data_IF_822656799304
#
_entry.id   IF_822656799304
#
_cell.length_a   1.000
_cell.length_b   1.000
_cell.length_c   1.000
_cell.angle_alpha   90.00
_cell.angle_beta   90.00
_cell.angle_gamma   90.00
#
_symmetry.space_group_name_H-M   'P 1'
#
loop_
_entity.id
_entity.type
_entity.pdbx_description
1 polymer ?
#
# COMPACT_ATOMS: atom_id res chain seq x y z
N UNK A 1 19.10 22.39 52.67
CA UNK A 1 17.73 22.97 52.96
C UNK A 1 17.23 23.30 51.55
N UNK A 2 18.29 24.30 50.90
CA UNK A 2 18.14 24.46 49.28
C UNK A 2 18.23 23.84 48.53
N UNK A 3 19.29 22.37 48.42
CA UNK A 3 19.27 21.47 47.57
C UNK A 3 18.59 20.41 47.66
N UNK A 4 17.24 20.53 48.82
CA UNK A 4 16.41 19.31 48.71
C UNK A 4 14.99 19.64 48.20
N UNK A 5 15.09 20.90 47.86
CA UNK A 5 13.93 21.53 47.29
C UNK A 5 14.34 21.84 46.10
N UNK A 6 15.11 22.66 46.04
CA UNK A 6 16.21 23.10 44.07
C UNK A 6 17.27 22.00 43.66
N UNK A 7 17.14 20.68 43.63
CA UNK A 7 18.20 19.98 43.79
C UNK A 7 19.42 20.14 42.27
N UNK A 8 18.66 21.27 41.02
CA UNK A 8 19.63 21.39 40.30
C UNK A 8 20.04 22.74 40.19
N UNK A 9 19.74 23.14 41.89
CA UNK A 9 20.30 24.66 41.92
C UNK A 9 22.38 24.63 41.91
N UNK A 10 22.97 25.66 40.94
CA UNK A 10 24.14 25.94 40.68
C UNK A 10 25.12 27.25 41.03
N UNK A 11 24.07 27.89 41.77
CA UNK A 11 24.76 29.32 42.41
C UNK A 11 23.31 29.85 43.46
N UNK A 12 23.91 29.76 44.86
CA UNK A 12 22.91 30.54 45.72
C UNK A 12 23.51 31.42 46.45
N UNK A 13 22.99 32.32 46.61
CA UNK A 13 23.70 33.78 47.11
C UNK A 13 24.89 34.39 46.65
N UNK A 14 24.73 34.82 45.35
CA UNK A 14 26.12 34.72 44.46
C UNK A 14 27.27 34.00 44.69
N UNK A 15 27.33 32.37 45.43
CA UNK A 15 28.09 31.56 45.50
C UNK A 15 27.65 30.71 44.48
N UNK A 16 28.96 29.88 43.96
CA UNK A 16 28.80 28.82 43.21
C UNK A 16 28.30 27.87 44.36
N UNK A 17 27.59 26.34 43.32
CA UNK A 17 27.66 25.21 44.37
C UNK A 17 27.22 24.21 43.34
N UNK A 18 27.94 23.32 43.56
CA UNK A 18 27.64 21.87 42.90
C UNK A 18 26.36 21.24 43.46
N UNK A 19 25.02 21.14 41.71
CA UNK A 19 23.88 20.83 41.87
C UNK A 19 23.73 18.76 42.35
N UNK A 20 22.83 18.81 43.20
CA UNK A 20 22.56 17.55 43.75
C UNK A 20 23.41 16.15 43.33
N UNK A 21 23.90 15.59 43.14
CA UNK A 21 23.97 13.76 42.55
C UNK A 21 22.91 13.56 41.80
N UNK A 22 22.72 13.17 40.73
CA UNK A 22 21.09 12.93 40.17
C UNK A 22 20.08 13.91 39.90
N UNK A 23 20.67 15.20 40.23
CA UNK A 23 19.52 16.30 40.08
C UNK A 23 18.94 16.84 38.64
N UNK A 24 19.90 16.78 37.83
CA UNK A 24 20.00 16.07 36.56
C UNK A 24 19.31 14.74 36.10
N UNK A 25 18.33 14.25 36.00
CA UNK A 25 17.51 13.40 35.29
C UNK A 25 18.42 13.34 34.62
N UNK A 26 19.32 12.69 33.67
CA UNK A 26 20.34 12.27 32.36
C UNK A 26 19.08 12.63 31.50
N UNK A 27 19.14 13.58 30.30
CA UNK A 27 17.92 13.36 29.68
C UNK A 27 17.70 12.12 29.18
N UNK A 28 16.52 11.32 29.55
CA UNK A 28 16.30 9.92 29.08
C UNK A 28 15.82 10.77 27.41
N UNK A 29 16.69 11.03 26.88
CA UNK A 29 16.98 11.17 25.35
C UNK A 29 15.23 10.37 24.08
N UNK A 30 14.29 10.88 24.60
CA UNK A 30 12.73 10.32 24.34
C UNK A 30 13.69 10.08 22.50
N UNK A 31 13.99 9.20 22.20
CA UNK A 31 13.94 8.69 20.63
C UNK A 31 12.95 8.57 20.45
N UNK A 32 12.17 9.25 19.76
CA UNK A 32 10.78 8.69 19.33
C UNK A 32 11.05 7.46 18.02
N UNK A 33 9.95 6.45 18.12
CA UNK A 33 10.21 5.26 17.31
C UNK A 33 10.16 5.66 15.88
N UNK A 34 11.00 5.29 14.61
CA UNK A 34 11.41 5.52 13.94
C UNK A 34 9.83 5.51 13.07
N UNK A 35 9.37 6.25 12.38
CA UNK A 35 8.08 6.08 11.35
C UNK A 35 8.03 4.66 10.14
N UNK A 36 7.20 3.94 10.34
CA UNK A 36 7.48 3.04 9.27
C UNK A 36 6.40 2.81 8.21
N UNK A 37 6.01 2.08 7.29
CA UNK A 37 5.05 1.73 6.59
C UNK A 37 4.13 0.95 7.09
N UNK A 38 3.37 0.55 6.65
CA UNK A 38 2.33 -0.22 7.01
C UNK A 38 2.03 -1.24 7.54
N UNK A 39 1.70 -1.63 8.73
CA UNK A 39 1.87 -2.37 9.51
C UNK A 39 0.86 -3.85 9.18
N UNK A 40 1.56 -4.84 9.57
CA UNK A 40 0.16 -6.01 8.75
C UNK A 40 0.64 -7.60 9.91
N UNK A 41 1.46 -7.25 11.13
CA UNK A 41 1.57 -8.32 12.02
C UNK A 41 2.54 -9.91 11.83
N UNK A 42 3.22 -9.18 10.41
CA UNK A 42 3.72 -10.07 9.75
C UNK A 42 3.40 -11.16 9.31
N UNK A 43 1.79 -11.00 9.14
CA UNK A 43 1.14 -12.48 8.76
C UNK A 43 0.51 -12.26 7.10
N UNK A 44 1.16 -13.02 6.22
CA UNK A 44 1.61 -12.97 4.90
C UNK A 44 0.04 -13.11 4.14
N UNK A 45 -0.73 -14.23 4.70
CA UNK A 45 -2.35 -14.50 4.38
C UNK A 45 -2.79 -13.89 4.62
N UNK A 46 -2.72 -13.08 5.63
CA UNK A 46 -3.57 -12.07 6.33
C UNK A 46 -3.28 -10.95 5.33
N UNK A 47 -2.34 -10.24 4.97
CA UNK A 47 -2.06 -8.98 4.20
C UNK A 47 -2.61 -9.52 2.34
N UNK A 48 -2.23 -10.59 2.15
CA UNK A 48 -2.91 -10.73 0.77
C UNK A 48 -4.54 -10.74 1.00
N UNK A 49 -5.16 -10.80 1.92
CA UNK A 49 -6.53 -11.13 2.18
C UNK A 49 -7.24 -9.69 2.37
N UNK A 50 -6.21 -8.68 3.18
CA UNK A 50 -6.28 -7.32 3.34
C UNK A 50 -6.30 -6.42 1.90
N UNK A 51 -5.62 -7.16 1.36
CA UNK A 51 -5.07 -6.43 0.02
C UNK A 51 -6.16 -6.48 -1.02
N UNK A 52 -6.42 -7.79 -1.32
CA UNK A 52 -7.41 -8.34 -2.28
C UNK A 52 -8.87 -7.84 -1.96
N UNK A 53 -9.09 -7.33 -0.76
CA UNK A 53 -10.25 -6.83 -0.17
C UNK A 53 -10.13 -5.31 -0.54
N UNK A 54 -9.38 -5.12 -0.38
CA UNK A 54 -9.18 -3.21 -0.97
C UNK A 54 -9.36 -2.82 -2.39
N UNK A 55 -8.74 -3.77 -2.59
CA UNK A 55 -8.31 -3.82 -4.33
C UNK A 55 -9.73 -3.59 -4.73
N UNK A 56 -10.62 -5.15 -4.12
CA UNK A 56 -12.07 -5.46 -5.05
C UNK A 56 -12.80 -3.97 -4.77
N UNK A 57 -12.73 -4.11 -3.11
CA UNK A 57 -13.88 -2.94 -2.92
C UNK A 57 -13.68 -1.06 -3.52
N UNK A 58 -12.53 -0.95 -3.75
CA UNK A 58 -11.98 0.36 -4.18
C UNK A 58 -12.14 0.38 -6.19
N UNK A 59 -12.30 -0.85 -6.33
CA UNK A 59 -12.52 -1.18 -8.07
C UNK A 59 -14.16 -0.87 -8.22
N UNK A 60 -14.78 -1.42 -7.33
CA UNK A 60 -16.25 -1.18 -7.10
C UNK A 60 -16.51 0.15 -6.37
N UNK A 61 -15.54 0.98 -5.64
CA UNK A 61 -16.00 1.98 -5.11
C UNK A 61 -15.72 3.67 -6.05
N UNK A 62 -14.93 3.19 -7.05
CA UNK A 62 -14.16 4.25 -7.87
C UNK A 62 -14.58 3.66 -9.50
N UNK A 63 -15.58 3.16 -9.56
CA UNK A 63 -16.16 2.98 -10.92
C UNK A 63 -16.77 4.15 -11.78
N UNK A 64 -16.76 3.77 -13.20
CA UNK A 64 -17.08 5.28 -13.78
C UNK A 64 -19.08 5.65 -13.31
N UNK A 65 -19.72 4.41 -12.96
CA UNK A 65 -21.01 4.89 -12.29
C UNK A 65 -21.13 4.20 -11.11
N UNK A 66 -20.67 5.58 -10.12
CA UNK A 66 -20.59 4.98 -8.58
C UNK A 66 -21.86 4.79 -7.96
N UNK A 67 -23.18 5.40 -8.63
CA UNK A 67 -23.99 5.35 -7.82
C UNK A 67 -25.21 3.56 -8.36
N UNK A 68 -24.47 3.14 -9.41
CA UNK A 68 -24.70 1.94 -9.74
C UNK A 68 -23.60 0.55 -9.05
N UNK A 69 -22.26 1.17 -9.36
CA UNK A 69 -21.50 0.16 -8.70
C UNK A 69 -21.38 -0.09 -7.14
N UNK A 70 -21.47 1.16 -6.64
CA UNK A 70 -21.59 1.08 -4.88
C UNK A 70 -22.70 0.31 -4.01
N UNK A 71 -23.59 -0.05 -5.18
CA UNK A 71 -24.68 -0.43 -5.07
C UNK A 71 -24.55 -2.07 -4.80
N UNK A 72 -23.40 -2.83 -5.26
CA UNK A 72 -23.14 -4.07 -5.33
C UNK A 72 -22.11 -4.32 -4.15
N UNK A 73 -21.72 -3.15 -3.47
CA UNK A 73 -20.94 -3.39 -1.24
C UNK A 73 -22.25 -3.50 -0.61
N UNK A 74 -23.00 -3.76 -1.18
CA UNK A 74 -24.56 -4.57 -0.02
C UNK A 74 -23.58 -5.66 0.22
N UNK A 75 -23.02 -6.69 -0.39
CA UNK A 75 -23.10 -8.12 -0.40
C UNK A 75 -21.51 -8.05 0.71
N UNK A 76 -21.10 -7.00 0.48
CA UNK A 76 -20.08 -6.38 1.69
C UNK A 76 -19.63 -6.30 3.21
N UNK A 77 -21.44 -5.64 3.26
CA UNK A 77 -21.20 -5.44 4.96
C UNK A 77 -22.63 -6.15 5.19
N UNK A 78 -22.45 -6.23 6.57
CA UNK A 78 -23.28 -7.08 7.50
C UNK A 78 -25.27 -6.58 7.42
N UNK A 79 -25.92 -7.33 7.15
CA UNK A 79 -27.30 -6.85 6.32
C UNK A 79 -27.58 -5.82 7.60
N UNK A 80 -27.81 -6.29 8.90
CA UNK A 80 -28.89 -5.58 9.26
C UNK A 80 -28.41 -5.01 10.82
N UNK A 81 -26.43 -5.15 10.96
CA UNK A 81 -26.08 -4.46 12.04
C UNK A 81 -24.78 -3.52 11.74
N UNK A 82 -24.41 -3.66 10.22
CA UNK A 82 -23.51 -3.02 10.27
C UNK A 82 -23.28 -1.34 10.25
N UNK A 83 -22.59 -0.54 10.78
CA UNK A 83 -22.37 0.82 10.78
C UNK A 83 -21.75 1.59 9.63
N UNK A 84 -21.80 2.67 9.38
CA UNK A 84 -20.89 3.87 8.75
C UNK A 84 -21.20 5.09 9.16
N UNK A 85 -19.87 5.63 9.52
CA UNK A 85 -20.21 7.44 9.50
C UNK A 85 -18.45 7.52 9.14
N UNK A 86 -19.01 9.27 9.26
CA UNK A 86 -17.38 9.89 8.47
C UNK A 86 -17.72 11.11 9.35
N UNK A 87 -15.94 11.65 9.33
CA UNK A 87 -15.45 12.66 9.90
C UNK A 87 -14.83 13.57 8.39
N UNK A 88 -14.92 14.69 8.95
CA UNK A 88 -14.37 15.43 8.35
C UNK A 88 -13.66 17.09 8.74
N UNK A 89 -12.22 17.05 8.53
CA UNK A 89 -11.44 17.75 9.53
C UNK A 89 -10.36 18.19 8.60
N UNK A 90 -9.70 19.23 8.64
CA UNK A 90 -8.32 19.30 8.04
C UNK A 90 -6.87 18.78 8.86
N UNK A 91 -5.98 18.26 8.22
CA UNK A 91 -5.02 17.70 9.34
C UNK A 91 -4.58 19.30 9.57
N UNK A 92 -4.20 19.65 10.95
CA UNK A 92 -3.10 20.83 10.95
C UNK A 92 -1.62 20.92 10.39
N UNK A 93 -1.18 22.19 9.71
CA UNK A 93 0.44 21.70 9.63
C UNK A 93 0.53 23.17 10.25
N UNK A 94 1.90 23.11 10.82
CA UNK A 94 2.44 24.60 11.94
C UNK A 94 3.28 25.11 10.26
N UNK A 95 2.86 26.76 10.15
CA UNK A 95 3.39 27.52 9.38
C UNK A 95 2.19 27.64 7.92
N UNK A 96 1.02 26.16 7.94
CA UNK A 96 0.52 26.93 6.83
C UNK A 96 -1.09 27.35 7.14
N UNK A 97 -1.41 27.76 5.97
CA UNK A 97 -2.53 28.56 6.20
C UNK A 97 -3.70 27.74 6.13
N UNK A 98 -4.83 28.23 5.90
CA UNK A 98 -6.51 27.67 6.10
C UNK A 98 -6.90 27.19 4.80
N UNK A 99 -6.49 25.60 4.80
CA UNK A 99 -6.49 24.53 3.97
C UNK A 99 -7.96 24.09 3.32
N UNK A 100 -8.18 24.59 2.41
CA UNK A 100 -9.86 24.37 2.02
C UNK A 100 -9.89 23.47 0.77
N UNK A 101 -10.76 23.06 0.95
CA UNK A 101 -10.94 21.66 -0.04
C UNK A 101 -11.30 22.26 -1.50
N UNK A 102 -10.95 21.33 -2.36
CA UNK A 102 -10.63 22.19 -4.08
C UNK A 102 -11.74 21.72 -4.64
N UNK A 103 -12.89 22.04 -4.21
CA UNK A 103 -14.11 21.80 -5.29
C UNK A 103 -15.46 22.16 -4.15
N UNK A 104 -16.62 21.63 -4.47
CA UNK A 104 -17.93 22.59 -3.71
C UNK A 104 -18.63 20.95 -2.72
N UNK A 105 -18.18 20.27 -2.84
CA UNK A 105 -18.35 19.21 -2.69
C UNK A 105 -17.82 18.83 -0.60
N UNK A 106 -17.54 19.86 -0.48
CA UNK A 106 -16.87 20.53 1.33
C UNK A 106 -18.74 20.57 1.40
N UNK A 107 -19.30 21.50 1.26
CA UNK A 107 -20.36 21.42 1.54
C UNK A 107 -21.30 20.03 1.98
N UNK A 108 -21.35 19.45 1.03
CA UNK A 108 -21.95 17.63 1.19
C UNK A 108 -21.14 17.21 2.86
N UNK A 109 -19.68 17.10 2.20
CA UNK A 109 -19.35 16.13 3.56
C UNK A 109 -19.25 16.95 4.35
N UNK A 110 -19.28 18.60 5.13
CA UNK A 110 -19.59 18.65 6.59
C UNK A 110 -20.83 18.53 6.70
N UNK A 111 -21.81 18.61 6.47
CA UNK A 111 -23.02 17.83 6.47
C UNK A 111 -23.36 16.61 7.31
N UNK A 112 -22.53 15.64 7.01
CA UNK A 112 -22.20 14.41 7.09
C UNK A 112 -21.40 14.15 8.50
N UNK A 113 -20.53 15.34 8.19
CA UNK A 113 -18.78 15.45 9.67
C UNK A 113 -19.54 14.44 10.91
N UNK A 114 -19.29 13.94 11.54
CA UNK A 114 -19.72 13.50 12.67
C UNK A 114 -18.64 13.52 13.89
N UNK A 115 -18.14 14.69 13.88
CA UNK A 115 -16.87 15.47 14.77
C UNK A 115 -17.38 15.31 16.64
N UNK A 116 -17.20 14.47 16.88
CA UNK A 116 -17.16 14.59 18.28
C UNK A 116 -16.95 15.50 19.26
N UNK A 117 -16.02 15.87 18.94
CA UNK A 117 -15.17 17.25 19.71
C UNK A 117 -16.12 18.74 19.31
N UNK A 118 -17.32 18.36 18.34
CA UNK A 118 -18.29 19.54 17.93
C UNK A 118 -19.27 18.82 18.63
N UNK A 119 -19.86 18.16 19.21
CA UNK A 119 -21.20 17.46 19.46
C UNK A 119 -22.14 18.45 19.30
N UNK A 120 -22.56 19.50 19.75
CA UNK A 120 -23.47 20.48 20.31
C UNK A 120 -23.69 21.11 18.80
N UNK A 121 -22.86 21.23 18.24
CA UNK A 121 -23.12 21.52 17.21
C UNK A 121 -23.77 21.03 16.09
N UNK A 122 -23.91 19.65 16.45
CA UNK A 122 -24.44 18.07 15.82
C UNK A 122 -25.95 17.84 16.69
N UNK A 123 -26.14 17.97 17.49
CA UNK A 123 -26.60 17.62 18.69
C UNK A 123 -28.12 17.19 17.70
N UNK A 124 -28.46 18.60 17.27
CA UNK A 124 -30.12 17.88 16.70
C UNK A 124 -30.48 17.27 15.44
N UNK A 125 -29.07 16.50 14.73
CA UNK A 125 -29.15 15.65 13.78
C UNK A 125 -27.92 14.58 13.98
N UNK A 126 -27.86 14.17 15.18
CA UNK A 126 -26.64 12.73 15.25
C UNK A 126 -27.23 11.92 14.75
N UNK A 127 -28.24 11.85 15.17
CA UNK A 127 -28.75 10.26 14.24
C UNK A 127 -29.09 10.40 12.81
N UNK A 128 -28.90 11.77 12.23
CA UNK A 128 -28.56 11.33 10.71
C UNK A 128 -27.32 11.33 9.79
N UNK A 129 -25.91 11.08 11.08
CA UNK A 129 -24.88 10.81 10.65
C UNK A 129 -23.90 9.59 11.04
N UNK A 130 -24.87 9.23 11.07
CA UNK A 130 -24.72 7.18 11.68
C UNK A 130 -25.57 6.43 11.22
N UNK A 131 -25.18 5.62 9.89
CA UNK A 131 -25.73 4.64 9.02
C UNK A 131 -25.95 3.45 9.31
N UNK A 132 -26.82 2.76 9.48
CA UNK A 132 -27.26 1.58 9.95
C UNK A 132 -27.92 0.55 8.86
N UNK A 133 -26.69 -0.72 9.41
CA UNK A 133 -27.43 -1.64 8.33
C UNK A 133 -27.08 -1.58 6.47
N UNK A 134 -26.81 -2.55 5.90
CA UNK A 134 -26.23 -2.72 4.78
C UNK A 134 -26.85 -1.71 3.33
N UNK A 135 -27.87 -1.61 3.72
CA UNK A 135 -28.89 -1.00 2.45
C UNK A 135 -28.45 0.71 3.07
N UNK A 136 -28.55 1.14 4.33
CA UNK A 136 -28.00 2.65 4.68
C UNK A 136 -27.06 2.92 3.82
N UNK A 137 -25.96 2.50 4.76
CA UNK A 137 -24.59 2.33 4.59
C UNK A 137 -24.30 2.70 2.51
N UNK A 138 -24.97 1.75 2.20
CA UNK A 138 -24.85 1.72 0.67
C UNK A 138 -25.47 2.59 -0.03
N UNK A 139 -26.97 3.42 -0.07
CA UNK A 139 -27.43 4.19 -0.26
C UNK A 139 -26.78 5.56 0.12
N UNK A 140 -26.06 5.46 1.32
CA UNK A 140 -24.65 6.46 1.54
C UNK A 140 -23.81 6.59 0.71
N UNK A 141 -23.15 5.72 0.63
CA UNK A 141 -21.98 5.57 -0.14
C UNK A 141 -22.64 6.05 -1.80
N UNK A 142 -23.32 5.27 -2.35
CA UNK A 142 -24.26 5.89 -3.55
C UNK A 142 -24.24 7.71 -3.93
N UNK A 143 -24.67 8.20 -2.89
CA UNK A 143 -24.96 9.75 -2.77
C UNK A 143 -23.54 10.74 -2.71
N UNK A 144 -22.37 9.79 -2.17
CA UNK A 144 -20.77 10.35 -2.28
C UNK A 144 -20.81 10.83 -3.22
N UNK A 145 -19.87 11.89 -3.56
CA UNK A 145 -19.04 11.88 -5.12
C UNK A 145 -18.25 10.63 -5.80
N UNK A 146 -17.92 10.90 -6.63
CA UNK A 146 -17.21 10.00 -7.51
C UNK A 146 -16.02 10.40 -7.33
N UNK A 147 -15.24 9.08 -7.22
CA UNK A 147 -13.97 9.23 -6.71
C UNK A 147 -12.74 8.32 -6.95
N UNK A 148 -11.40 8.61 -6.94
CA UNK A 148 -10.20 8.15 -8.00
C UNK A 148 -9.28 8.14 -6.57
N UNK A 149 -9.52 6.90 -5.95
CA UNK A 149 -7.92 6.26 -4.88
C UNK A 149 -6.99 6.45 -5.79
N UNK A 150 -5.51 6.71 -4.93
CA UNK A 150 -4.90 6.27 -5.74
C UNK A 150 -3.59 5.07 -4.72
N UNK A 151 -4.14 3.79 -5.41
CA UNK A 151 -3.59 2.45 -4.33
C UNK A 151 -1.83 2.81 -4.46
N UNK A 152 -1.47 3.27 -4.80
CA UNK A 152 0.18 3.16 -4.62
C UNK A 152 0.47 4.16 -3.37
N UNK A 153 -0.29 4.94 -3.34
CA UNK A 153 -0.39 6.03 -1.98
C UNK A 153 -0.54 4.85 -0.59
N UNK A 154 -1.39 3.64 -0.14
CA UNK A 154 -2.04 3.28 0.35
C UNK A 154 -0.74 2.82 1.47
N UNK A 155 -1.52 3.04 2.70
CA UNK A 155 -0.75 2.70 3.90
C UNK A 155 -2.08 1.87 4.73
N UNK A 156 -1.59 1.09 4.67
CA UNK A 156 -2.47 -0.05 5.55
C UNK A 156 -1.46 -0.57 7.04
N UNK A 157 -2.36 -0.51 7.97
CA UNK A 157 -1.92 -0.51 9.76
C UNK A 157 -3.25 -1.74 9.97
N UNK A 158 -2.93 -3.06 10.59
CA UNK A 158 -3.77 -4.42 11.19
C UNK A 158 -3.96 -3.90 12.62
N UNK A 159 -4.72 -2.99 13.15
CA UNK A 159 -4.74 -2.84 14.53
C UNK A 159 -5.12 -3.61 15.32
N UNK A 160 -6.05 -4.47 14.69
CA UNK A 160 -6.28 -5.81 15.66
C UNK A 160 -6.84 -6.66 14.80
N UNK A 161 -6.33 -8.06 15.25
CA UNK A 161 -6.36 -9.48 14.49
C UNK A 161 -6.92 -10.41 15.36
N UNK A 162 -7.95 -11.25 15.43
CA UNK A 162 -8.27 -12.28 15.77
C UNK A 162 -9.17 -13.45 15.00
N UNK A 163 -9.55 -14.63 15.53
CA UNK A 163 -9.87 -15.22 14.89
C UNK A 163 -11.57 -14.98 14.17
N UNK A 164 -12.47 -14.17 15.26
CA UNK A 164 -14.05 -13.65 14.71
C UNK A 164 -13.79 -12.18 14.04
N UNK A 165 -12.56 -10.98 14.49
CA UNK A 165 -12.69 -10.10 14.47
C UNK A 165 -11.40 -9.66 13.83
N UNK A 166 -11.21 -8.85 12.79
CA UNK A 166 -10.01 -7.44 12.52
C UNK A 166 -10.37 -6.20 12.02
N UNK A 167 -9.35 -5.54 12.53
CA UNK A 167 -9.55 -4.05 12.96
C UNK A 167 -8.04 -3.69 11.82
N UNK A 168 -8.58 -2.97 10.60
CA UNK A 168 -7.80 -2.44 10.26
C UNK A 168 -7.74 -0.76 9.51
N UNK A 169 -6.78 -0.07 9.11
CA UNK A 169 -7.04 1.43 8.52
C UNK A 169 -6.13 1.47 7.80
N UNK A 170 -7.05 1.95 6.20
CA UNK A 170 -6.61 2.01 5.51
C UNK A 170 -6.11 3.83 5.08
N UNK A 171 -4.83 4.14 5.05
CA UNK A 171 -4.43 5.68 4.66
C UNK A 171 -4.24 5.67 3.50
N UNK A 172 -4.19 6.96 2.86
CA UNK A 172 -3.98 7.09 1.22
C UNK A 172 -4.24 8.36 0.84
N UNK A 173 -4.27 9.12 -0.43
CA UNK A 173 -5.09 9.75 -1.41
C UNK A 173 -5.77 9.67 -2.36
N UNK A 174 -6.63 10.36 -2.70
CA UNK A 174 -7.77 10.16 -3.58
C UNK A 174 -8.10 11.73 -4.27
N UNK A 175 -8.61 11.35 -5.64
CA UNK A 175 -9.16 12.45 -6.12
C UNK A 175 -10.65 12.32 -5.94
N UNK A 176 -11.32 13.78 -6.32
CA UNK A 176 -12.77 13.72 -6.32
C UNK A 176 -13.45 14.32 -7.31
N UNK A 177 -14.67 14.30 -7.81
CA UNK A 177 -15.32 15.11 -8.82
C UNK A 177 -15.07 15.98 -8.14
N UNK A 178 -15.05 17.19 -9.77
CA UNK A 178 -14.76 16.77 -11.10
C UNK A 178 -13.22 16.17 -11.17
N UNK A 179 -12.34 16.33 -10.61
CA UNK A 179 -11.56 15.89 -10.67
C UNK A 179 -10.55 14.39 -11.23
N UNK A 180 -11.54 13.63 -10.38
CA UNK A 180 -11.23 12.25 -10.72
C UNK A 180 -11.45 11.73 -11.96
N UNK A 181 -12.59 12.27 -12.42
CA UNK A 181 -13.33 12.28 -14.33
C UNK A 181 -12.60 13.17 -14.91
N UNK A 182 -11.70 14.50 -14.54
CA UNK A 182 -10.74 15.26 -15.11
C UNK A 182 -9.06 14.57 -14.96
N UNK A 183 -8.44 14.15 -15.59
CA UNK A 183 -6.68 14.07 -15.02
C UNK A 183 -5.95 15.11 -15.38
N UNK A 184 -6.58 16.09 -16.29
CA UNK A 184 -5.92 16.78 -16.76
C UNK A 184 -5.18 18.45 -15.68
N UNK A 185 -6.36 18.11 -14.33
CA UNK A 185 -5.45 19.12 -12.93
C UNK A 185 -6.11 18.41 -12.05
N UNK A 186 -5.14 17.34 -11.31
CA UNK A 186 -5.38 16.27 -10.63
C UNK A 186 -5.65 16.97 -9.26
N UNK A 187 -6.76 17.11 -8.11
CA UNK A 187 -6.39 17.64 -6.72
C UNK A 187 -6.55 16.72 -6.14
N UNK A 188 -5.64 16.34 -4.77
CA UNK A 188 -5.59 15.35 -3.80
C UNK A 188 -6.29 15.80 -2.64
N UNK A 189 -6.98 14.71 -1.91
CA UNK A 189 -7.67 14.82 -0.87
C UNK A 189 -6.88 13.89 0.32
N UNK A 190 -6.92 13.61 1.62
CA UNK A 190 -6.22 12.32 2.30
C UNK A 190 -7.57 12.21 2.45
N UNK A 191 -7.32 10.93 2.94
CA UNK A 191 -8.67 9.81 3.89
C UNK A 191 -7.94 8.72 4.20
N UNK A 192 -8.36 8.60 5.54
CA UNK A 192 -8.17 6.88 6.17
C UNK A 192 -9.45 6.64 6.61
N UNK A 193 -9.64 5.74 6.21
CA UNK A 193 -10.39 4.58 6.32
C UNK A 193 -10.13 3.27 7.09
N UNK A 194 -10.85 3.11 8.69
CA UNK A 194 -10.92 2.41 9.35
C UNK A 194 -12.37 1.57 8.81
N UNK A 195 -11.81 -0.08 8.89
CA UNK A 195 -12.80 -1.18 8.75
C UNK A 195 -12.87 -2.52 10.17
N UNK A 196 -13.65 -2.66 10.82
CA UNK A 196 -13.96 -3.45 11.59
C UNK A 196 -14.91 -4.54 10.73
N UNK A 197 -14.46 -5.63 10.48
CA UNK A 197 -14.83 -7.08 9.71
C UNK A 197 -14.28 -7.92 10.32
N UNK A 198 -15.58 -9.06 10.07
CA UNK A 198 -15.46 -10.26 10.65
C UNK A 198 -15.03 -10.92 9.43
N UNK A 199 -13.92 -11.90 9.98
CA UNK A 199 -13.35 -12.75 9.06
C UNK A 199 -14.76 -14.51 8.12
N UNK A 200 -14.71 -14.47 7.21
CA UNK A 200 -15.78 -15.52 6.18
C UNK A 200 -14.60 -17.07 6.63
N UNK A 201 -14.91 -18.27 6.29
CA UNK A 201 -14.47 -19.36 6.54
C UNK A 201 -13.50 -19.74 4.73
N UNK A 202 -14.37 -18.67 3.92
CA UNK A 202 -13.97 -18.41 2.52
C UNK A 202 -12.31 -17.54 2.31
N UNK A 203 -12.63 -16.83 3.47
CA UNK A 203 -10.95 -16.11 3.33
C UNK A 203 -11.83 -14.28 3.14
N UNK A 204 -13.14 -14.65 2.74
CA UNK A 204 -13.23 -13.35 2.73
C UNK A 204 -14.19 -12.50 3.98
N UNK A 205 -14.33 -11.42 3.68
CA UNK A 205 -14.70 -9.91 4.94
C UNK A 205 -16.33 -9.78 5.03
N UNK A 206 -16.59 -9.73 6.12
CA UNK A 206 -17.81 -8.97 6.43
C UNK A 206 -17.66 -7.95 7.28
N UNK A 207 -18.63 -6.52 6.93
CA UNK A 207 -18.32 -5.64 7.62
C UNK A 207 -19.00 -4.99 8.41
N UNK A 208 -18.70 -4.75 9.67
CA UNK A 208 -19.80 -4.42 10.41
C UNK A 208 -19.47 -2.89 10.87
N UNK A 209 -18.25 -2.73 11.01
CA UNK A 209 -17.92 -0.91 10.94
C UNK A 209 -17.09 -0.28 10.15
N UNK A 210 -17.61 0.91 9.62
CA UNK A 210 -16.88 1.28 8.24
C UNK A 210 -16.75 2.99 8.94
N UNK A 211 -15.23 3.35 8.92
CA UNK A 211 -15.30 4.97 9.72
C UNK A 211 -14.69 5.78 8.69
N UNK A 212 -15.26 6.38 8.23
CA UNK A 212 -14.25 7.37 6.72
C UNK A 212 -13.88 8.78 7.53
N UNK A 213 -12.86 9.05 7.32
CA UNK A 213 -12.16 10.50 7.67
C UNK A 213 -11.68 11.01 6.60
N UNK A 214 -11.65 12.06 5.98
CA UNK A 214 -11.68 12.86 5.12
C UNK A 214 -10.97 14.33 5.41
N UNK A 215 -9.43 14.85 4.99
CA UNK A 215 -9.10 15.71 5.09
C UNK A 215 -8.41 16.41 3.51
N UNK A 216 -8.87 17.85 3.20
CA UNK A 216 -8.39 18.66 2.45
C UNK A 216 -7.03 18.58 2.23
N UNK A 217 -6.24 18.64 1.19
CA UNK A 217 -4.50 18.76 1.36
C UNK A 217 -3.92 20.49 0.58
N UNK A 218 -3.20 20.87 1.75
CA UNK A 218 -2.76 22.08 1.18
C UNK A 218 -1.66 21.79 0.39
N UNK A 219 -1.27 22.82 -0.85
CA UNK A 219 -0.20 22.36 -1.85
C UNK A 219 1.13 22.19 -1.49
N UNK A 220 1.46 22.58 0.31
CA UNK A 220 2.91 22.34 0.39
C UNK A 220 2.83 20.52 0.72
N UNK A 221 1.90 19.84 1.32
CA UNK A 221 1.89 18.15 1.16
C UNK A 221 1.59 17.90 0.04
N UNK A 222 1.01 18.53 -0.65
CA UNK A 222 1.08 18.07 -2.33
C UNK A 222 2.30 18.03 -3.06
N UNK A 223 3.11 19.02 -2.64
CA UNK A 223 4.49 19.20 -3.21
C UNK A 223 5.36 18.04 -2.85
N UNK A 224 5.34 17.94 -1.28
CA UNK A 224 6.15 17.42 -0.83
C UNK A 224 5.97 15.24 -0.62
N UNK A 225 4.25 15.21 -1.23
CA UNK A 225 3.77 13.71 -1.47
C UNK A 225 4.61 13.38 -3.44
N UNK A 226 4.47 14.50 -4.45
CA UNK A 226 4.87 14.69 -5.66
C UNK A 226 6.64 14.29 -5.70
N UNK A 227 7.51 14.89 -4.54
CA UNK A 227 8.76 15.09 -4.31
C UNK A 227 8.99 13.64 -3.96
N UNK A 228 8.18 13.03 -3.24
CA UNK A 228 8.81 11.98 -2.39
C UNK A 228 8.53 10.49 -3.92
N UNK A 229 7.03 10.52 -4.47
CA UNK A 229 7.04 9.53 -5.85
C UNK A 229 7.81 9.84 -6.43
N UNK A 230 8.58 11.06 -6.56
CA UNK A 230 9.96 11.22 -7.89
C UNK A 230 11.00 10.68 -7.45
N UNK A 231 11.59 11.07 -5.79
CA UNK A 231 12.39 10.10 -5.18
C UNK A 231 12.17 8.60 -5.59
N UNK A 232 11.50 7.83 -4.92
CA UNK A 232 10.90 6.48 -5.42
C UNK A 232 10.64 5.80 -7.12
N UNK A 233 10.63 6.21 -7.68
CA UNK A 233 10.41 6.56 -9.28
C UNK A 233 11.71 6.22 -9.53
N UNK A 234 12.24 7.15 -9.22
CA UNK A 234 14.03 7.44 -9.25
C UNK A 234 14.75 6.18 -8.91
N UNK A 235 14.67 5.69 -7.63
CA UNK A 235 15.22 4.57 -7.19
C UNK A 235 14.54 3.25 -7.54
N UNK A 236 13.41 2.90 -7.81
CA UNK A 236 12.81 1.56 -8.65
C UNK A 236 13.52 1.89 -10.36
N UNK A 237 14.25 3.27 -10.68
CA UNK A 237 14.73 2.55 -12.14
C UNK A 237 15.72 2.53 -11.89
N UNK A 238 16.61 2.88 -10.91
CA UNK A 238 18.08 2.66 -10.61
C UNK A 238 18.19 0.93 -10.42
N UNK A 239 17.36 1.10 -9.42
CA UNK A 239 17.34 -1.00 -9.22
C UNK A 239 16.85 -1.51 -10.42
N UNK A 240 15.99 -1.06 -11.13
CA UNK A 240 15.63 -2.08 -12.59
C UNK A 240 16.69 -2.08 -13.43
N UNK A 241 17.64 -0.94 -13.54
CA UNK A 241 19.05 -0.87 -14.10
C UNK A 241 19.72 -1.89 -13.86
N UNK A 242 19.74 -1.82 -12.23
CA UNK A 242 20.86 -2.66 -11.75
C UNK A 242 20.62 -3.99 -12.04
N UNK A 243 19.95 -4.47 -11.85
CA UNK A 243 19.14 -5.82 -12.64
C UNK A 243 19.42 -6.28 -13.32
N UNK A 244 18.74 -5.47 -14.53
CA UNK A 244 19.53 -5.77 -15.97
C UNK A 244 20.51 -6.03 -16.17
N UNK A 245 21.58 -4.69 -15.78
CA UNK A 245 23.10 -5.07 -15.59
C UNK A 245 23.96 -6.33 -15.61
N UNK A 246 22.94 -6.90 -13.98
CA UNK A 246 23.43 -8.05 -13.36
C UNK A 246 22.99 -8.97 -13.96
N UNK A 247 21.98 -9.28 -15.51
CA UNK A 247 21.07 -10.11 -16.14
C UNK A 247 22.00 -10.33 -17.20
N UNK A 248 22.64 -9.10 -17.30
CA UNK A 248 23.24 -8.80 -18.83
C UNK A 248 24.55 -9.54 -18.54
N UNK A 249 25.14 -9.11 -17.07
CA UNK A 249 26.37 -9.68 -16.66
C UNK A 249 26.79 -11.54 -16.46
N UNK A 250 25.10 -11.64 -16.21
CA UNK A 250 24.77 -13.03 -16.01
C UNK A 250 24.60 -14.01 -17.46
N UNK A 251 24.30 -13.41 -18.03
CA UNK A 251 24.34 -14.09 -19.53
C UNK A 251 25.49 -14.20 -20.21
N UNK A 252 26.52 -13.42 -19.71
CA UNK A 252 27.91 -13.57 -20.23
C UNK A 252 28.54 -14.45 -19.57
N UNK A 253 28.06 -15.25 -18.68
CA UNK A 253 28.41 -16.26 -18.67
C UNK A 253 27.92 -17.76 -18.66
N UNK A 254 27.34 -17.94 -20.07
CA UNK A 254 26.69 -19.22 -20.20
C UNK A 254 27.69 -20.56 -20.04
N UNK A 255 27.58 -21.31 -18.74
CA UNK A 255 28.83 -22.32 -18.82
C UNK A 255 28.66 -23.05 -20.12
N UNK A 256 28.84 -22.56 -20.88
CA UNK A 256 29.17 -23.42 -22.25
C UNK A 256 29.14 -25.14 -22.42
N UNK A 257 30.01 -25.19 -21.39
CA UNK A 257 30.46 -26.94 -20.78
C UNK A 257 29.05 -27.87 -19.84
N UNK A 258 28.92 -26.86 -19.07
CA UNK A 258 27.13 -27.20 -18.78
C UNK A 258 25.94 -27.14 -19.40
N UNK A 259 25.78 -26.42 -20.45
CA UNK A 259 24.90 -26.72 -21.57
C UNK A 259 25.24 -28.04 -22.77
N UNK A 260 26.70 -28.11 -22.78
CA UNK A 260 27.10 -29.19 -23.38
C UNK A 260 26.97 -30.33 -23.04
N UNK A 261 26.90 -30.46 -21.91
CA UNK A 261 26.77 -32.30 -21.00
C UNK A 261 25.36 -31.69 -20.91
N UNK A 262 24.13 -31.37 -20.60
CA UNK A 262 22.81 -31.57 -20.87
C UNK A 262 22.30 -31.75 -22.19
N UNK A 263 22.91 -31.35 -23.09
CA UNK A 263 22.55 -31.53 -24.26
C UNK A 263 22.80 -33.16 -24.62
N UNK A 264 24.54 -33.04 -24.45
CA UNK A 264 24.55 -34.41 -24.55
C UNK A 264 23.71 -35.85 -23.78
N UNK A 265 23.43 -35.54 -22.48
CA UNK A 265 22.37 -36.30 -21.70
C UNK A 265 20.90 -36.66 -22.64
N UNK A 266 20.44 -35.44 -23.26
CA UNK A 266 18.77 -35.39 -23.66
C UNK A 266 19.41 -35.59 -24.88
N UNK A 267 20.26 -35.22 -26.05
CA UNK A 267 20.54 -36.18 -27.43
C UNK A 267 20.61 -37.27 -27.57
N UNK A 268 21.85 -37.92 -26.46
CA UNK A 268 22.45 -38.92 -27.02
C UNK A 268 23.73 -38.91 -27.48
N UNK A 269 24.13 -37.75 -27.56
CA UNK A 269 25.28 -37.18 -28.44
C UNK A 269 26.34 -37.20 -27.95
N UNK A 270 27.45 -37.42 -28.42
CA UNK A 270 28.85 -37.16 -27.99
C UNK A 270 29.39 -35.60 -27.67
N UNK A 271 30.03 -35.44 -26.77
CA UNK A 271 30.66 -33.70 -26.76
C UNK A 271 30.78 -32.32 -27.59
N UNK A 272 31.45 -33.31 -28.99
CA UNK A 272 31.53 -33.02 -29.85
C UNK A 272 30.63 -32.29 -30.63
N UNK A 273 29.84 -33.44 -30.77
CA UNK A 273 28.53 -33.04 -31.35
C UNK A 273 27.82 -32.19 -30.94
N UNK A 274 27.33 -32.90 -29.60
CA UNK A 274 26.06 -31.63 -28.95
C UNK A 274 26.75 -29.75 -28.91
N UNK A 275 28.11 -29.68 -29.23
CA UNK A 275 28.33 -28.30 -29.37
C UNK A 275 28.29 -27.94 -30.60
N UNK A 276 28.68 -28.65 -31.46
CA UNK A 276 28.55 -28.76 -32.90
C UNK A 276 27.05 -28.06 -33.13
N UNK A 277 25.70 -28.59 -32.66
CA UNK A 277 24.60 -28.42 -32.80
C UNK A 277 24.09 -26.91 -31.98
N UNK A 278 25.07 -27.01 -30.62
CA UNK A 278 24.59 -25.93 -29.79
C UNK A 278 24.81 -24.94 -30.47
N UNK A 279 26.14 -24.46 -31.26
CA UNK A 279 26.90 -23.64 -31.77
C UNK A 279 25.69 -22.99 -33.16
N UNK A 280 25.40 -24.38 -33.94
CA UNK A 280 24.49 -23.93 -35.54
C UNK A 280 22.78 -23.59 -35.01
N UNK A 281 22.68 -23.35 -33.66
CA UNK A 281 21.02 -22.71 -32.76
C UNK A 281 21.69 -21.37 -32.23
N UNK A 282 22.99 -21.25 -32.27
CA UNK A 282 23.26 -19.76 -31.69
C UNK A 282 23.38 -19.70 -30.08
N UNK A 283 23.70 -21.35 -29.32
CA UNK A 283 23.43 -21.38 -28.32
C UNK A 283 22.23 -21.55 -27.37
N UNK A 284 21.22 -21.47 -28.39
CA UNK A 284 19.34 -21.36 -28.22
C UNK A 284 19.11 -23.13 -27.82
N UNK A 285 19.56 -23.79 -26.29
CA UNK A 285 18.56 -25.13 -26.06
C UNK A 285 17.65 -25.45 -27.01
N UNK A 286 16.67 -25.31 -27.13
CA UNK A 286 15.32 -25.05 -27.53
C UNK A 286 14.96 -24.79 -28.86
N UNK A 287 15.97 -24.44 -30.15
CA UNK A 287 16.17 -24.82 -30.93
C UNK A 287 17.15 -25.42 -31.78
N UNK A 288 18.32 -25.27 -30.86
CA UNK A 288 19.42 -27.18 -31.13
C UNK A 288 18.43 -28.54 -30.78
N UNK A 289 17.82 -28.70 -29.63
CA UNK A 289 16.66 -29.58 -29.63
C UNK A 289 16.03 -30.10 -31.41
N UNK A 290 15.65 -29.06 -31.69
CA UNK A 290 14.75 -28.54 -32.79
C UNK A 290 15.53 -29.42 -33.81
N UNK A 291 16.34 -29.08 -34.17
CA UNK A 291 17.27 -29.37 -35.14
C UNK A 291 17.95 -30.56 -35.30
N UNK A 292 18.27 -30.85 -34.07
CA UNK A 292 18.97 -32.31 -33.50
C UNK A 292 17.41 -33.45 -33.86
N UNK A 293 16.06 -32.96 -33.41
CA UNK A 293 14.89 -34.40 -33.82
C UNK A 293 14.65 -34.17 -35.22
N UNK A 294 14.93 -32.98 -35.89
CA UNK A 294 14.36 -33.05 -37.37
C UNK A 294 15.67 -33.53 -37.77
N UNK A 295 16.88 -33.67 -37.70
CA UNK A 295 17.63 -34.20 -38.36
C UNK A 295 17.87 -35.86 -37.78
N UNK A 296 17.20 -36.11 -36.93
CA UNK A 296 17.23 -37.60 -36.64
C UNK A 296 16.72 -38.46 -36.98
N UNK A 297 15.37 -37.53 -37.58
CA UNK A 297 14.07 -38.37 -37.94
C UNK A 297 14.10 -38.28 -39.64
N UNK A 298 15.16 -37.31 -40.59
CA UNK A 298 15.31 -37.45 -41.64
C UNK A 298 16.58 -38.41 -41.56
N UNK A 299 17.18 -38.82 -40.65
CA UNK A 299 18.41 -39.74 -40.88
C UNK A 299 19.78 -39.10 -41.50
N UNK A 300 20.01 -38.00 -41.32
CA UNK A 300 21.13 -37.29 -41.60
C UNK A 300 22.16 -37.29 -40.29
N UNK A 301 21.57 -37.64 -39.10
CA UNK A 301 22.80 -37.66 -38.14
C UNK A 301 23.96 -38.74 -38.66
N UNK A 302 25.38 -38.87 -38.51
CA UNK A 302 26.53 -39.96 -38.49
C UNK A 302 26.43 -40.51 -37.48
N UNK A 303 26.92 -41.95 -37.36
CA UNK A 303 27.03 -43.14 -36.37
C UNK A 303 27.63 -42.82 -35.76
N UNK A 304 29.10 -41.56 -35.37
CA UNK A 304 29.94 -41.01 -35.46
C UNK A 304 29.06 -40.28 -34.08
N UNK A 305 28.05 -39.71 -34.12
CA UNK A 305 27.31 -38.67 -33.52
C UNK A 305 27.37 -38.94 -31.68
N UNK A 306 27.17 -40.57 -31.71
CA UNK A 306 26.86 -41.28 -30.82
C UNK A 306 27.50 -42.46 -30.33
N UNK A 307 27.79 -42.99 -28.73
CA UNK A 307 28.57 -43.95 -28.24
C UNK A 307 28.66 -44.90 -29.17
N UNK A 308 29.54 -45.53 -29.50
CA UNK A 308 29.34 -46.78 -30.18
C UNK A 308 29.34 -47.90 -29.04
#
# INVERSE_FOLDING_TARGET
>A
AVQAIFPRITMLDDQGCSARPGAYDDEKKVIEPPLKPGFYGGNATLRSQIEAFLIAYFNVYDAEDPIKSRKTLQEVYAENTSQFTMCLENLHEEGSGKTRWPNDNFSFHIRLSHNIKQIDKWSKNRQNRLFHGAMDVVSQLCKMPATRHLPDSFLIDVILATPSLLIFSVQGLLEEAPFALSPQSPQLNFFSRTFTVTPKSNGSFCVISDELFLSAMNEQRVQRYRLQLSKTNAAAAVAALQTATASVALADVNDEAATIARFCVDSGMVPAWAEMCLKEANWNYQVAGHIFLTAKQEGRIPSEAFPQ
#
